data_IF_978990056512
#
_entry.id   IF_978990056512
#
_cell.length_a   1.000
_cell.length_b   1.000
_cell.length_c   1.000
_cell.angle_alpha   90.00
_cell.angle_beta   90.00
_cell.angle_gamma   90.00
#
_symmetry.space_group_name_H-M   'P 1'
#
loop_
_entity.id
_entity.type
_entity.pdbx_description
1 polymer ?
#
# COMPACT_ATOMS: atom_id res chain seq x y z
N UNK A 1 -9.91 14.82 -10.27
CA UNK A 1 -8.81 14.65 -11.48
C UNK A 1 -7.69 13.91 -10.88
N UNK A 2 -7.02 13.05 -11.03
CA UNK A 2 -6.00 12.53 -10.75
C UNK A 2 -4.59 12.69 -11.03
N UNK A 3 -4.17 13.37 -9.63
CA UNK A 3 -2.58 13.99 -9.96
C UNK A 3 -1.66 13.03 -9.71
N UNK A 4 -0.80 12.98 -10.81
CA UNK A 4 0.34 12.01 -10.11
C UNK A 4 1.19 12.77 -10.34
N UNK A 5 2.06 12.76 -8.77
CA UNK A 5 3.67 13.34 -8.40
C UNK A 5 4.35 11.94 -8.71
N UNK A 6 5.33 12.49 -8.72
CA UNK A 6 6.94 11.33 -8.83
C UNK A 6 8.03 11.72 -7.71
N UNK A 7 8.20 11.20 -6.81
CA UNK A 7 9.30 11.63 -6.03
C UNK A 7 10.21 10.51 -5.97
N UNK A 8 11.46 10.44 -5.18
CA UNK A 8 12.20 9.86 -4.85
C UNK A 8 13.00 9.52 -3.65
N UNK A 9 13.04 8.15 -3.52
CA UNK A 9 13.86 7.69 -1.69
C UNK A 9 15.02 7.26 -2.67
N UNK A 10 16.12 7.83 -1.42
CA UNK A 10 17.52 7.01 -1.26
C UNK A 10 17.63 5.74 -0.77
N UNK A 11 17.01 5.23 0.07
CA UNK A 11 17.09 3.92 0.36
C UNK A 11 15.77 4.09 1.29
N UNK A 12 16.26 2.09 1.62
CA UNK A 12 15.14 1.96 2.00
C UNK A 12 14.39 2.31 3.19
N UNK A 13 15.22 2.71 4.40
CA UNK A 13 14.86 3.34 5.38
C UNK A 13 14.13 4.81 4.93
N UNK A 14 14.44 5.43 3.73
CA UNK A 14 13.40 6.63 3.09
C UNK A 14 12.53 6.38 2.65
N UNK A 15 12.27 4.83 1.94
CA UNK A 15 10.91 4.54 1.59
C UNK A 15 10.05 4.42 2.68
N UNK A 16 10.63 3.91 3.70
CA UNK A 16 10.24 3.34 4.91
C UNK A 16 9.40 4.89 5.60
N UNK A 17 9.90 5.97 5.85
CA UNK A 17 9.68 6.84 6.30
C UNK A 17 8.78 7.66 5.29
N UNK A 18 8.50 6.97 4.36
CA UNK A 18 7.91 7.99 3.37
C UNK A 18 6.10 7.42 3.79
N UNK A 19 6.16 5.82 3.86
CA UNK A 19 5.18 5.21 4.41
C UNK A 19 5.04 5.25 5.69
N UNK A 20 5.60 5.70 6.77
CA UNK A 20 5.32 6.19 7.84
C UNK A 20 4.58 7.07 8.02
N UNK A 21 4.90 8.18 7.21
CA UNK A 21 4.20 9.68 7.44
C UNK A 21 2.99 9.30 6.49
N UNK A 22 2.85 8.62 5.34
CA UNK A 22 2.06 8.53 4.56
C UNK A 22 0.47 7.62 5.59
N UNK A 23 1.21 7.05 6.50
CA UNK A 23 0.06 6.66 7.00
C UNK A 23 -0.58 6.96 8.08
N UNK A 24 -0.14 8.02 8.40
CA UNK A 24 -0.71 9.09 9.11
C UNK A 24 -2.19 9.80 8.86
N UNK A 25 -2.57 10.02 7.73
CA UNK A 25 -3.04 10.38 6.52
C UNK A 25 -4.01 9.17 6.23
N UNK A 26 -4.03 8.03 6.85
CA UNK A 26 -5.16 6.96 6.20
C UNK A 26 -6.11 6.85 7.14
N UNK A 27 -6.83 6.39 6.82
CA UNK A 27 -7.94 6.39 7.78
C UNK A 27 -9.19 4.83 8.13
N UNK A 28 -9.50 4.64 8.63
CA UNK A 28 -10.49 3.41 8.17
C UNK A 28 -11.34 2.78 7.40
N UNK A 29 -10.67 2.09 6.68
CA UNK A 29 -11.65 1.84 5.50
C UNK A 29 -10.76 1.93 3.77
N UNK A 30 -9.53 2.39 4.46
CA UNK A 30 -8.75 3.40 3.34
C UNK A 30 -8.02 1.83 3.02
N UNK A 31 -7.68 1.84 1.30
CA UNK A 31 -6.69 0.82 0.48
C UNK A 31 -5.55 1.60 0.10
N UNK A 32 -5.24 1.14 0.17
CA UNK A 32 -3.82 1.29 -0.95
C UNK A 32 -3.08 0.19 -1.94
N UNK A 33 -3.12 -0.03 -3.10
CA UNK A 33 -2.55 -0.62 -3.88
C UNK A 33 -1.06 -0.26 -4.29
N UNK A 34 -0.38 -1.54 -4.72
CA UNK A 34 1.21 -1.50 -4.56
C UNK A 34 1.45 -1.69 -5.63
N UNK A 35 2.30 -1.22 -6.62
CA UNK A 35 2.73 -2.11 -7.19
C UNK A 35 4.05 -1.18 -7.70
N UNK A 36 4.71 -2.62 -8.45
CA UNK A 36 6.25 -2.54 -9.29
C UNK A 36 6.70 -3.95 -9.06
N UNK A 37 8.21 -4.34 -9.71
CA UNK A 37 8.94 -4.83 -9.96
C UNK A 37 9.10 -5.53 -8.84
N UNK A 38 9.66 -7.13 -8.76
CA UNK A 38 9.78 -8.01 -7.85
C UNK A 38 11.34 -6.77 -6.62
N UNK A 39 11.40 -6.99 -5.74
CA UNK A 39 12.48 -6.43 -5.22
C UNK A 39 12.28 -4.90 -5.30
N UNK A 40 11.21 -4.12 -6.00
CA UNK A 40 11.63 -2.53 -5.90
C UNK A 40 11.21 -2.29 -4.50
N UNK A 41 10.92 -2.59 -3.51
CA UNK A 41 10.44 -2.01 -1.76
C UNK A 41 9.31 -2.11 -1.98
N UNK A 42 7.96 -2.65 -1.99
CA UNK A 42 6.46 -3.02 -1.85
C UNK A 42 6.56 -3.56 -0.59
N UNK A 43 7.41 -4.30 -0.24
CA UNK A 43 6.96 -4.75 1.35
C UNK A 43 7.87 -4.03 2.38
N UNK A 44 8.81 -3.28 1.87
CA UNK A 44 9.56 -2.30 2.76
C UNK A 44 8.13 -0.67 2.58
N UNK A 45 7.77 -0.81 1.80
CA UNK A 45 6.43 0.55 2.04
C UNK A 45 5.52 -0.43 2.92
N UNK A 46 5.00 -1.49 2.88
CA UNK A 46 4.15 -1.80 3.98
C UNK A 46 4.67 -1.88 5.38
N UNK A 47 5.80 -1.92 5.53
CA UNK A 47 6.72 -1.82 6.84
C UNK A 47 6.63 -0.76 7.37
N UNK A 48 6.73 0.54 6.62
CA UNK A 48 6.20 1.86 7.09
C UNK A 48 4.70 2.07 7.18
N UNK A 49 3.89 1.45 6.16
CA UNK A 49 2.79 1.38 6.59
C UNK A 49 2.07 1.28 8.07
N UNK A 50 2.87 -0.13 8.61
CA UNK A 50 2.93 -0.53 9.97
C UNK A 50 3.00 -0.14 10.91
N UNK A 51 4.80 0.48 10.68
CA UNK A 51 5.16 1.24 11.89
C UNK A 51 4.08 2.76 12.02
N UNK A 52 4.02 3.67 10.93
CA UNK A 52 2.75 4.60 11.14
C UNK A 52 1.45 4.35 11.93
N UNK A 53 1.07 3.08 11.65
CA UNK A 53 -0.42 2.55 12.13
C UNK A 53 -0.17 2.46 13.51
N UNK A 54 0.96 2.00 14.37
CA UNK A 54 1.38 1.53 15.44
C UNK A 54 1.50 0.22 15.72
N UNK A 55 1.57 -0.47 14.69
CA UNK A 55 2.19 -2.27 14.78
C UNK A 55 3.51 -2.02 15.37
N UNK A 56 3.12 -3.28 16.31
CA UNK A 56 4.42 -2.79 17.15
C UNK A 56 5.84 -3.85 16.54
N UNK A 57 5.36 -5.01 15.72
CA UNK A 57 6.30 -6.05 15.31
C UNK A 57 6.61 -5.40 13.85
N UNK A 58 6.32 -4.09 13.27
CA UNK A 58 6.57 -3.94 12.03
C UNK A 58 7.55 -4.04 11.51
N UNK A 59 8.92 -4.21 11.97
CA UNK A 59 10.20 -5.02 11.31
C UNK A 59 9.82 -6.56 10.96
N UNK A 60 8.96 -7.04 11.21
CA UNK A 60 8.53 -8.67 11.10
C UNK A 60 7.59 -8.82 9.93
N UNK A 61 7.02 -7.66 9.33
CA UNK A 61 6.56 -7.53 8.36
C UNK A 61 7.26 -8.03 7.38
N UNK A 62 6.62 -9.11 6.15
CA UNK A 62 6.97 -10.02 5.40
C UNK A 62 5.88 -9.78 4.25
N UNK A 63 6.54 -10.18 3.13
CA UNK A 63 5.69 -10.47 1.52
C UNK A 63 4.84 -11.73 2.21
N UNK A 64 3.41 -11.75 1.85
CA UNK A 64 2.37 -13.31 2.68
C UNK A 64 2.44 -14.03 1.11
N UNK A 65 3.38 -14.05 0.26
CA UNK A 65 2.67 -14.80 -0.72
C UNK A 65 2.41 -16.22 -0.56
N UNK A 66 2.68 -16.79 0.14
CA UNK A 66 2.16 -18.02 0.68
C UNK A 66 0.75 -18.38 1.21
N UNK A 67 0.26 -17.51 2.21
CA UNK A 67 -0.69 -17.58 2.69
C UNK A 67 -1.46 -16.05 2.10
N UNK A 68 -1.62 -15.53 1.45
CA UNK A 68 -2.28 -14.21 0.80
C UNK A 68 -2.12 -13.24 1.60
N UNK A 69 -2.66 -13.34 2.75
CA UNK A 69 -3.46 -12.19 3.29
C UNK A 69 -2.59 -12.37 5.15
N UNK A 70 -1.93 -11.70 5.69
CA UNK A 70 -1.90 -11.17 6.83
C UNK A 70 -2.55 -9.73 7.82
N UNK A 71 -2.82 -10.26 9.10
CA UNK A 71 -3.52 -9.28 9.50
C UNK A 71 -2.86 -8.46 10.48
N UNK A 72 -2.26 -7.63 10.76
CA UNK A 72 -1.43 -6.80 12.29
C UNK A 72 -2.56 -6.33 12.48
N UNK A 73 -1.83 -6.18 14.19
CA UNK A 73 -2.74 -5.43 14.96
C UNK A 73 -2.42 -4.25 15.19
N UNK A 74 -2.89 -2.95 14.89
CA UNK A 74 -1.75 -1.90 15.21
C UNK A 74 -3.02 -0.82 15.93
N UNK A 75 -3.22 0.74 16.10
CA UNK A 75 -4.07 1.80 16.52
C UNK A 75 -5.22 1.35 15.20
N UNK A 76 -5.10 1.18 14.10
CA UNK A 76 -6.43 0.11 13.38
C UNK A 76 -5.91 -0.92 12.80
N UNK A 77 -5.92 -2.10 12.50
CA UNK A 77 -5.68 -3.48 11.72
C UNK A 77 -4.85 -2.92 10.24
N UNK A 78 -4.31 -3.49 10.20
CA UNK A 78 -3.65 -3.65 8.84
C UNK A 78 -3.39 -4.88 8.34
N UNK A 79 -4.37 -4.89 7.10
CA UNK A 79 -4.63 -6.09 6.19
C UNK A 79 -3.19 -6.14 4.92
N UNK A 80 -2.61 -6.69 4.93
CA UNK A 80 -1.65 -7.19 4.22
C UNK A 80 -1.76 -8.25 3.11
N UNK A 81 -2.11 -7.99 1.71
CA UNK A 81 -1.95 -9.15 0.42
C UNK A 81 -1.04 -9.04 -0.34
N UNK A 82 -0.66 -10.35 -0.69
CA UNK A 82 0.22 -10.53 -1.74
C UNK A 82 -0.42 -11.19 -2.46
N UNK A 83 -0.85 -10.74 -4.12
CA UNK A 83 -1.29 -11.37 -5.46
C UNK A 83 -0.72 -11.57 -5.81
N UNK A 84 0.75 -11.75 -5.92
CA UNK A 84 1.76 -12.42 -6.98
C UNK A 84 1.20 -13.48 -7.69
N UNK A 85 0.94 -15.02 -7.24
CA UNK A 85 1.19 -15.99 -7.66
C UNK A 85 -0.62 -16.47 -7.66
N UNK A 86 -1.17 -15.37 -7.50
CA UNK A 86 -2.65 -15.61 -7.56
C UNK A 86 -3.60 -15.86 -9.12
N UNK A 87 -4.65 -16.90 -9.67
CA UNK A 87 -5.11 -15.61 -10.90
C UNK A 87 -6.57 -15.06 -9.91
N UNK A 88 -6.61 -13.95 -10.51
CA UNK A 88 -7.70 -12.64 -10.49
C UNK A 88 -9.00 -13.85 -9.96
N UNK A 89 -9.26 -14.45 -11.06
CA UNK A 89 -10.62 -14.91 -10.55
C UNK A 89 -10.82 -15.73 -9.96
N UNK A 90 -9.69 -16.88 -9.03
CA UNK A 90 -9.39 -17.50 -8.28
C UNK A 90 -9.49 -16.79 -7.11
N UNK A 91 -8.79 -16.04 -6.97
CA UNK A 91 -9.11 -14.98 -5.75
C UNK A 91 -10.09 -14.45 -5.60
N UNK A 92 -11.32 -14.09 -7.21
CA UNK A 92 -12.43 -13.30 -6.59
C UNK A 92 -13.50 -14.43 -5.95
N UNK A 93 -12.87 -15.69 -6.65
CA UNK A 93 -14.54 -16.69 -6.12
C UNK A 93 -14.04 -16.97 -5.01
N UNK A 94 -12.78 -17.74 -4.26
CA UNK A 94 -12.55 -18.40 -3.28
C UNK A 94 -12.34 -17.10 -2.08
N UNK A 95 -11.65 -16.27 -1.96
CA UNK A 95 -11.54 -15.37 -0.90
C UNK A 95 -12.50 -14.04 -0.37
N UNK A 96 -12.88 -14.11 0.51
CA UNK A 96 -13.79 -13.36 1.06
C UNK A 96 -13.10 -11.68 1.65
N UNK A 97 -12.87 -11.78 0.18
CA UNK A 97 -11.90 -10.14 0.07
C UNK A 97 -12.58 -8.87 0.83
N UNK A 98 -14.04 -8.61 0.43
CA UNK A 98 -14.83 -7.94 0.51
C UNK A 98 -15.10 -7.80 2.59
N UNK A 99 -14.37 -8.39 3.46
CA UNK A 99 -14.74 -8.57 4.62
C UNK A 99 -13.19 -7.57 4.91
N UNK A 100 -12.17 -7.55 4.08
CA UNK A 100 -11.06 -6.95 4.22
C UNK A 100 -10.97 -5.52 3.77
N UNK A 101 -11.60 -5.65 2.61
CA UNK A 101 -11.01 -4.49 1.70
C UNK A 101 -12.23 -3.32 2.17
N UNK A 102 -13.38 -3.39 2.62
CA UNK A 102 -14.63 -2.41 3.26
C UNK A 102 -14.65 -2.75 5.25
N UNK A 103 -13.32 -2.98 5.23
CA UNK A 103 -13.45 -3.36 6.68
C UNK A 103 -13.10 -1.63 7.84
N UNK A 104 -12.97 -1.53 8.82
CA UNK A 104 -12.31 -0.71 10.00
C UNK A 104 -10.88 -0.96 10.09
N UNK A 105 -10.07 -1.27 8.92
CA UNK A 105 -8.96 -1.06 9.18
C UNK A 105 -8.30 -0.87 7.85
N UNK A 106 -7.11 -0.63 7.29
CA UNK A 106 -5.90 -0.44 6.16
C UNK A 106 -5.91 -1.71 5.37
N UNK A 107 -6.34 -1.81 4.05
CA UNK A 107 -5.32 -2.82 3.33
C UNK A 107 -4.45 -2.62 2.65
N UNK A 108 -3.73 -3.35 2.57
CA UNK A 108 -2.52 -3.14 1.46
C UNK A 108 -2.54 -4.39 0.60
N UNK A 109 -2.35 -4.24 -0.67
CA UNK A 109 -2.43 -4.70 -2.08
C UNK A 109 -1.21 -4.95 -1.94
N UNK A 110 -0.18 -6.00 -2.53
CA UNK A 110 1.02 -5.96 -3.35
C UNK A 110 0.16 -6.48 -4.82
N UNK A 111 0.56 -6.21 -5.58
CA UNK A 111 0.56 -6.94 -7.26
C UNK A 111 -1.09 -6.45 -7.45
N UNK A 112 -1.36 -5.55 -7.35
CA UNK A 112 -3.00 -5.16 -6.78
C UNK A 112 -3.42 -5.00 -8.40
N UNK A 113 -2.79 -4.85 -9.31
CA UNK A 113 -3.15 -4.68 -11.12
C UNK A 113 -3.43 -6.17 -11.26
N UNK A 114 -3.29 -6.96 -10.14
CA UNK A 114 -3.53 -8.65 -11.02
C UNK A 114 -5.28 -8.92 -10.58
N UNK A 115 -5.75 -8.23 -9.68
CA UNK A 115 -7.35 -7.83 -9.36
C UNK A 115 -7.62 -6.54 -9.78
N UNK A 116 -7.69 -5.87 -10.63
CA UNK A 116 -8.13 -4.43 -10.91
C UNK A 116 -9.88 -4.94 -11.09
N UNK A 117 -10.11 -5.87 -11.25
CA UNK A 117 -11.62 -6.20 -11.12
C UNK A 117 -12.28 -5.63 -10.03
N UNK A 118 -12.29 -5.89 -8.92
CA UNK A 118 -12.37 -5.90 -7.58
C UNK A 118 -12.07 -4.78 -6.48
N UNK A 119 -10.71 -3.64 -7.69
CA UNK A 119 -10.46 -2.72 -6.62
C UNK A 119 -11.75 -1.78 -5.89
N UNK A 120 -11.21 -1.01 -4.83
CA UNK A 120 -12.77 -0.30 -4.56
C UNK A 120 -13.01 0.60 -5.51
N UNK A 121 -13.58 1.97 -5.48
CA UNK A 121 -13.63 3.09 -6.16
C UNK A 121 -13.23 3.94 -5.92
N UNK A 122 -12.43 3.90 -4.01
CA UNK A 122 -11.52 5.07 -3.68
C UNK A 122 -10.43 4.47 -3.11
N UNK A 123 -9.17 4.81 -3.73
CA UNK A 123 -7.89 3.99 -2.93
C UNK A 123 -7.12 4.65 -3.73
N UNK A 124 -5.81 4.45 -2.83
CA UNK A 124 -4.76 4.80 -3.16
C UNK A 124 -3.38 4.22 -4.52
N UNK A 125 -3.07 4.43 -5.18
CA UNK A 125 -1.93 3.54 -6.14
C UNK A 125 -0.89 3.94 -5.57
N UNK A 126 0.07 3.18 -5.43
CA UNK A 126 1.44 3.60 -4.72
C UNK A 126 2.68 2.48 -5.77
N UNK A 127 2.99 3.62 -7.10
CA UNK A 127 3.68 2.58 -7.96
C UNK A 127 5.36 2.72 -7.33
N UNK A 128 6.12 1.72 -7.25
CA UNK A 128 7.49 1.73 -6.91
C UNK A 128 8.37 1.10 -7.79
N UNK A 129 9.24 1.84 -8.59
CA UNK A 129 9.86 1.80 -9.85
C UNK A 129 11.72 1.87 -8.80
N UNK A 130 12.37 0.97 -9.68
CA UNK A 130 13.98 1.29 -9.59
C UNK A 130 14.73 2.69 -10.46
N UNK A 131 15.40 3.14 -9.26
CA UNK A 131 16.10 4.08 -9.67
C UNK A 131 17.66 3.81 -9.99
N UNK A 132 18.84 4.44 -9.69
CA UNK A 132 19.52 4.18 -9.77
C UNK A 132 19.69 3.74 -8.15
N UNK A 133 21.16 2.62 -8.24
CA UNK A 133 21.32 1.79 -6.46
C UNK A 133 20.02 1.34 -5.60
N UNK A 134 20.49 2.31 -4.83
CA UNK A 134 18.95 2.05 -3.82
C UNK A 134 17.91 2.86 -3.65
N UNK A 135 18.19 4.28 -4.85
CA UNK A 135 17.07 5.15 -5.42
C UNK A 135 15.92 4.12 -5.49
N UNK A 136 14.84 5.07 -5.37
CA UNK A 136 13.41 4.14 -5.61
C UNK A 136 12.74 5.27 -6.50
N UNK A 137 11.85 5.41 -7.46
CA UNK A 137 11.11 6.41 -7.95
C UNK A 137 9.43 5.55 -7.04
N UNK A 138 9.07 6.67 -6.66
CA UNK A 138 7.45 6.67 -5.85
C UNK A 138 6.76 7.59 -7.00
N UNK A 139 5.37 6.66 -6.72
CA UNK A 139 4.58 7.76 -7.85
C UNK A 139 3.37 7.43 -7.34
N UNK A 140 2.56 7.78 -6.47
CA UNK A 140 1.61 7.82 -6.04
C UNK A 140 0.31 8.44 -6.41
N UNK A 141 -0.65 8.45 -6.65
CA UNK A 141 -1.73 8.13 -7.55
C UNK A 141 -3.15 7.85 -6.96
N UNK A 142 -3.98 9.05 -6.69
CA UNK A 142 -5.10 9.20 -5.69
C UNK A 142 -6.15 8.77 -6.67
N UNK A 143 -7.14 8.01 -6.25
CA UNK A 143 -8.55 7.67 -7.12
C UNK A 143 -9.90 7.73 -6.26
N UNK A 144 -10.77 8.72 -6.27
CA UNK A 144 -12.03 8.76 -5.70
C UNK A 144 -11.90 10.06 -5.09
N UNK A 145 -13.06 10.41 -4.62
CA UNK A 145 -12.94 11.67 -3.51
C UNK A 145 -12.10 12.27 -2.60
N UNK A 146 -11.92 11.08 -2.16
CA UNK A 146 -11.70 11.18 -0.64
C UNK A 146 -9.99 10.84 -0.88
N UNK A 147 -9.26 10.27 -1.68
CA UNK A 147 -7.69 10.07 -1.73
C UNK A 147 -7.29 11.18 -2.61
N UNK A 148 -8.22 11.63 -3.66
CA UNK A 148 -7.90 13.03 -4.43
C UNK A 148 -8.00 14.23 -3.78
N UNK A 149 -8.28 14.37 -2.60
CA UNK A 149 -8.07 15.74 -1.87
C UNK A 149 -7.18 15.17 -0.65
N UNK A 150 -6.96 13.88 -0.09
CA UNK A 150 -5.92 13.22 0.81
C UNK A 150 -4.32 13.77 0.25
N UNK A 151 -4.55 12.59 -0.58
CA UNK A 151 -2.86 12.50 -1.65
C UNK A 151 -2.24 13.96 -1.61
N UNK A 152 -2.54 15.09 -2.55
CA UNK A 152 -2.43 16.25 -3.02
C UNK A 152 -1.42 16.93 -1.40
N UNK A 153 -2.29 17.01 -0.31
CA UNK A 153 -1.86 17.84 1.04
C UNK A 153 -1.07 16.87 1.27
N UNK A 154 -0.80 15.67 1.54
CA UNK A 154 0.10 14.97 2.23
C UNK A 154 1.37 15.34 1.37
N UNK A 155 1.58 15.64 -0.02
CA UNK A 155 2.91 15.10 -0.61
C UNK A 155 3.10 16.86 -0.40
N UNK A 156 2.23 17.87 -0.62
CA UNK A 156 3.05 18.99 -0.20
C UNK A 156 3.76 18.95 1.06
N UNK A 157 2.98 18.81 2.54
CA UNK A 157 3.99 18.39 3.47
C UNK A 157 4.87 18.23 3.45
N UNK A 158 5.09 16.87 3.07
CA UNK A 158 6.18 15.89 2.77
C UNK A 158 7.65 16.25 2.08
N UNK A 159 7.27 17.54 1.25
CA UNK A 159 8.33 17.73 0.32
C UNK A 159 8.82 19.17 0.73
#
# INVERSE_FOLDING_TARGET
MNSAAELVTNSPDETMRFAEAFAGVLAPGDFVALEGELGAGKTIFVKGLAKGLGVEEYNYVNSPSFVVVKEYAGKMPLYHFDVYRLDSRYFCETMDYEKYFYSSGVTAVEWAGRITEILPEEYFNISIGYGKGDERMIRPVAYGPRPEKILPAFLEKWS
#
